data_IF_274434583606
#
_entry.id   IF_274434583606
#
_cell.length_a   1.000
_cell.length_b   1.000
_cell.length_c   1.000
_cell.angle_alpha   90.00
_cell.angle_beta   90.00
_cell.angle_gamma   90.00
#
_symmetry.space_group_name_H-M   'P 1'
#
loop_
_entity.id
_entity.type
_entity.pdbx_description
1 polymer ?
#
# COMPACT_ATOMS: atom_id res chain seq x y z
N UNK A 1 48.67 51.84 6.16
CA UNK A 1 47.26 51.49 4.97
C UNK A 1 47.97 50.73 3.72
N UNK A 2 47.59 49.86 4.00
CA UNK A 2 46.90 48.76 2.59
C UNK A 2 46.35 47.31 3.67
N UNK A 3 45.29 47.41 2.20
CA UNK A 3 43.97 46.54 2.69
C UNK A 3 43.90 45.28 2.50
N UNK A 4 43.02 45.06 4.09
CA UNK A 4 42.79 42.98 4.14
C UNK A 4 41.65 42.85 2.74
N UNK A 5 42.57 41.91 2.31
CA UNK A 5 41.33 41.21 0.90
C UNK A 5 40.42 40.17 1.11
N UNK A 6 38.91 40.58 1.34
CA UNK A 6 37.86 40.09 1.84
C UNK A 6 37.49 38.69 0.79
N UNK A 7 37.40 37.58 0.74
CA UNK A 7 37.07 37.15 -0.24
C UNK A 7 35.98 36.43 0.14
N UNK A 8 34.45 37.02 -1.33
CA UNK A 8 33.41 36.39 -0.67
C UNK A 8 33.07 35.11 -1.72
N UNK A 9 32.45 34.38 -0.65
CA UNK A 9 32.20 33.02 -1.22
C UNK A 9 31.29 33.29 -1.97
N UNK A 10 30.66 33.10 -3.35
CA UNK A 10 29.19 33.63 -3.90
C UNK A 10 28.59 31.82 -3.61
N UNK A 11 27.96 32.45 -2.90
CA UNK A 11 26.66 30.84 -2.93
C UNK A 11 26.08 30.80 -4.70
N UNK A 12 26.35 29.83 -5.24
CA UNK A 12 25.93 29.65 -6.59
C UNK A 12 24.35 29.30 -5.75
N UNK A 13 23.29 29.91 -5.94
CA UNK A 13 21.84 29.81 -5.90
C UNK A 13 21.69 28.97 -7.30
N UNK A 14 21.16 27.49 -7.20
CA UNK A 14 20.56 26.70 -8.46
C UNK A 14 19.35 27.31 -8.48
N UNK A 15 19.11 28.26 -9.21
CA UNK A 15 17.98 28.58 -9.77
C UNK A 15 17.32 27.32 -10.25
N UNK A 16 15.94 26.70 -9.72
CA UNK A 16 15.19 25.38 -10.07
C UNK A 16 14.72 26.03 -11.74
N UNK A 17 14.64 25.23 -12.66
CA UNK A 17 13.84 26.02 -13.65
C UNK A 17 12.48 25.61 -13.70
N UNK A 18 12.00 26.90 -14.52
CA UNK A 18 10.66 26.60 -14.57
C UNK A 18 9.84 25.66 -14.77
N UNK A 19 10.51 24.50 -15.62
CA UNK A 19 9.68 22.93 -15.54
C UNK A 19 10.10 22.22 -14.32
N UNK A 20 10.73 22.62 -12.93
CA UNK A 20 10.58 22.18 -12.23
C UNK A 20 9.31 22.44 -11.26
N UNK A 21 9.21 23.24 -11.35
CA UNK A 21 7.69 24.22 -10.67
C UNK A 21 5.91 23.18 -10.73
N UNK A 22 5.63 22.88 -12.26
CA UNK A 22 4.66 22.24 -12.29
C UNK A 22 4.70 20.35 -12.57
N UNK A 23 5.66 20.13 -12.38
CA UNK A 23 5.59 18.31 -12.56
C UNK A 23 4.61 18.17 -11.24
N UNK A 24 2.89 18.15 -12.03
CA UNK A 24 2.22 17.56 -10.99
C UNK A 24 2.89 15.94 -10.23
N UNK A 25 1.88 15.83 -9.23
CA UNK A 25 2.71 14.55 -8.92
C UNK A 25 2.87 13.45 -9.37
N UNK A 26 3.67 12.65 -9.86
CA UNK A 26 3.77 11.45 -10.38
C UNK A 26 2.66 10.45 -9.49
N UNK A 27 1.63 9.79 -10.44
CA UNK A 27 0.44 8.99 -10.34
C UNK A 27 1.25 7.83 -9.80
N UNK A 28 2.12 7.15 -10.20
CA UNK A 28 2.29 5.91 -9.25
C UNK A 28 3.13 6.43 -7.88
N UNK A 29 3.18 7.30 -7.85
CA UNK A 29 3.74 7.69 -6.50
C UNK A 29 2.60 8.44 -5.48
N UNK A 30 1.15 8.82 -6.24
CA UNK A 30 0.30 8.78 -5.54
C UNK A 30 -0.41 7.61 -5.19
N UNK A 31 -0.55 6.45 -6.11
CA UNK A 31 -0.84 5.67 -6.26
C UNK A 31 -0.34 4.73 -4.86
N UNK A 32 0.78 4.35 -5.05
CA UNK A 32 1.66 3.92 -3.51
C UNK A 32 1.26 4.29 -2.22
N UNK A 33 1.47 5.88 -2.54
CA UNK A 33 0.83 6.89 -1.26
C UNK A 33 -0.49 5.91 -0.65
N UNK A 34 -1.25 5.71 -1.46
CA UNK A 34 -2.51 5.68 -1.55
C UNK A 34 -2.75 3.56 -1.02
N UNK A 35 -2.10 2.75 -1.64
CA UNK A 35 -2.01 1.67 -1.42
C UNK A 35 -1.40 1.02 -0.21
N UNK A 36 -0.08 1.38 -0.42
CA UNK A 36 0.95 0.40 0.83
C UNK A 36 0.40 0.43 2.04
N UNK A 37 -0.34 1.95 2.92
CA UNK A 37 -0.60 1.87 3.89
C UNK A 37 -2.17 1.38 4.46
N UNK A 38 -2.74 1.03 2.83
CA UNK A 38 -3.79 -0.30 3.33
C UNK A 38 -3.66 -1.49 3.00
N UNK A 39 -2.83 -1.85 2.53
CA UNK A 39 -1.99 -3.36 2.62
C UNK A 39 -0.74 -3.68 3.93
N UNK A 40 -0.33 -2.54 4.30
CA UNK A 40 -0.26 -2.85 5.80
C UNK A 40 -0.91 -2.74 6.78
N UNK A 41 -1.97 -1.96 6.85
CA UNK A 41 -3.43 -2.09 7.66
C UNK A 41 -3.70 -3.34 7.36
N UNK A 42 -4.08 -4.19 6.19
CA UNK A 42 -4.79 -5.31 5.92
C UNK A 42 -4.24 -6.57 6.21
N UNK A 43 -2.65 -6.87 6.54
CA UNK A 43 -1.83 -7.79 6.82
C UNK A 43 -1.76 -7.95 8.37
N UNK A 44 -1.31 -6.76 8.66
CA UNK A 44 -1.64 -6.72 10.10
C UNK A 44 -2.51 -6.84 10.86
N UNK A 45 -3.78 -6.02 10.64
CA UNK A 45 -5.16 -6.42 11.06
C UNK A 45 -5.82 -7.89 10.91
N UNK A 46 -4.87 -8.74 10.08
CA UNK A 46 -5.70 -10.32 10.18
C UNK A 46 -4.71 -11.17 11.27
N UNK A 47 -3.18 -10.25 11.16
CA UNK A 47 -2.20 -11.17 12.03
C UNK A 47 -2.84 -10.76 13.82
N UNK A 48 -3.63 -9.50 13.68
CA UNK A 48 -3.93 -9.45 15.35
C UNK A 48 -5.03 -10.28 15.43
N UNK A 49 -5.82 -10.36 14.47
CA UNK A 49 -7.31 -10.80 14.90
C UNK A 49 -6.84 -12.49 14.83
N UNK A 50 -5.92 -12.98 14.15
CA UNK A 50 -5.39 -14.35 14.14
C UNK A 50 -4.69 -14.93 16.09
N UNK A 51 -4.09 -13.55 16.43
CA UNK A 51 -4.09 -13.92 17.69
C UNK A 51 -4.92 -14.23 19.11
N UNK A 52 -6.08 -13.97 18.36
CA UNK A 52 -7.40 -13.06 19.13
C UNK A 52 -8.77 -14.24 19.09
N UNK A 53 -8.46 -15.45 18.05
CA UNK A 53 -9.30 -16.37 17.43
C UNK A 53 -8.67 -17.63 18.90
N UNK A 54 -10.45 -18.34 19.00
CA UNK A 54 -10.29 -19.04 19.94
C UNK A 54 -10.65 -20.32 19.44
N UNK A 55 -11.18 -20.39 18.05
CA UNK A 55 -11.30 -21.71 17.22
C UNK A 55 -9.89 -21.97 16.66
N UNK A 56 -9.95 -23.27 16.28
CA UNK A 56 -8.61 -23.84 15.43
C UNK A 56 -8.63 -23.61 14.34
N UNK A 57 -9.82 -23.58 13.66
CA UNK A 57 -10.52 -23.98 12.23
C UNK A 57 -9.91 -22.45 11.61
N UNK A 58 -10.37 -21.32 12.90
CA UNK A 58 -10.07 -19.82 12.57
C UNK A 58 -8.96 -19.69 12.26
N UNK A 59 -8.14 -20.30 13.46
CA UNK A 59 -6.47 -19.74 13.81
C UNK A 59 -5.86 -20.05 12.60
N UNK A 60 -6.24 -21.01 12.30
CA UNK A 60 -5.85 -21.90 10.89
C UNK A 60 -6.11 -21.24 9.59
N UNK A 61 -7.08 -20.78 9.17
CA UNK A 61 -7.88 -20.20 8.31
C UNK A 61 -6.85 -18.78 7.74
N UNK A 62 -6.84 -17.93 9.10
CA UNK A 62 -6.34 -16.67 9.56
C UNK A 62 -4.76 -16.58 8.99
N UNK A 63 -3.91 -17.86 9.43
CA UNK A 63 -2.84 -17.89 9.62
C UNK A 63 -2.48 -17.77 8.21
N UNK A 64 -3.20 -19.05 7.18
CA UNK A 64 -3.10 -19.00 5.71
C UNK A 64 -3.03 -17.30 5.18
N UNK A 65 -4.54 -17.40 5.24
CA UNK A 65 -4.45 -15.80 4.70
C UNK A 65 -3.03 -15.02 5.44
N UNK A 66 -2.69 -14.52 6.28
CA UNK A 66 -1.72 -13.80 6.42
C UNK A 66 -0.80 -14.24 5.84
N UNK A 67 -0.27 -15.22 5.59
CA UNK A 67 0.82 -15.68 4.50
C UNK A 67 0.67 -15.57 3.61
N UNK A 68 -0.27 -15.62 2.12
CA UNK A 68 -0.57 -15.21 1.13
C UNK A 68 -0.93 -14.06 0.85
N UNK A 69 -2.06 -13.34 1.74
CA UNK A 69 -2.09 -11.90 1.60
C UNK A 69 -0.59 -11.09 2.07
N UNK A 70 0.32 -11.47 3.18
CA UNK A 70 1.76 -10.80 2.79
C UNK A 70 2.30 -11.05 1.56
N UNK A 71 2.70 -11.89 0.91
CA UNK A 71 3.06 -11.99 -0.45
C UNK A 71 2.47 -11.65 -1.32
N UNK A 72 1.33 -11.68 -1.89
CA UNK A 72 0.51 -11.05 -2.56
C UNK A 72 0.73 -9.07 -2.48
N UNK A 73 0.45 -9.01 -1.32
CA UNK A 73 0.69 -7.72 -0.98
C UNK A 73 2.60 -6.95 -1.63
N UNK A 74 3.28 -7.53 -1.21
CA UNK A 74 4.74 -7.30 -1.44
C UNK A 74 4.94 -7.33 -2.88
N UNK A 75 4.45 -8.49 -3.38
CA UNK A 75 4.46 -9.00 -4.83
C UNK A 75 3.79 -7.46 -5.59
N UNK A 76 2.74 -6.97 -5.24
CA UNK A 76 1.60 -5.95 -5.82
C UNK A 76 2.74 -4.86 -5.89
N UNK A 77 3.36 -4.77 -4.61
CA UNK A 77 4.40 -3.37 -3.99
C UNK A 77 5.30 -3.44 -5.07
N UNK A 78 6.03 -4.02 -4.90
CA UNK A 78 7.11 -4.76 -6.04
C UNK A 78 6.95 -4.60 -7.05
N UNK A 79 6.09 -4.68 -8.13
CA UNK A 79 5.49 -4.11 -9.48
C UNK A 79 4.77 -3.50 -9.49
N UNK A 80 4.33 -2.30 -8.61
CA UNK A 80 3.72 -0.95 -8.72
C UNK A 80 5.20 0.25 -8.80
N UNK A 81 6.26 -0.32 -7.82
CA UNK A 81 7.63 0.58 -7.81
C UNK A 81 8.32 0.29 -8.70
N UNK A 82 8.48 -0.91 -10.02
CA UNK A 82 9.26 -1.35 -10.39
C UNK A 82 8.51 -0.45 -11.96
N UNK A 83 7.72 -0.29 -12.11
CA UNK A 83 6.76 0.22 -13.22
C UNK A 83 7.67 2.05 -13.40
N UNK A 84 7.96 2.95 -12.21
CA UNK A 84 8.73 3.64 -12.79
C UNK A 84 9.95 4.35 -12.02
N UNK A 85 11.09 5.03 -12.45
CA UNK A 85 11.98 5.42 -11.90
C UNK A 85 11.19 6.68 -10.68
N UNK A 86 10.61 6.25 -9.64
CA UNK A 86 10.17 6.84 -8.87
C UNK A 86 11.18 7.19 -7.71
N UNK A 87 11.81 8.15 -7.03
CA UNK A 87 12.09 8.35 -6.12
C UNK A 87 11.04 7.16 -4.85
N UNK A 88 11.58 6.13 -4.41
CA UNK A 88 10.99 5.27 -3.23
C UNK A 88 10.86 6.02 -2.20
N UNK A 89 11.87 7.11 -1.50
CA UNK A 89 11.57 7.48 -0.26
C UNK A 89 10.34 8.64 -0.44
N UNK A 90 10.05 9.18 -1.72
CA UNK A 90 8.86 10.08 -1.78
C UNK A 90 7.50 8.49 -1.42
N UNK A 91 7.48 7.92 -2.62
CA UNK A 91 6.52 7.02 -2.54
C UNK A 91 5.89 6.48 -1.25
N UNK A 92 7.04 5.89 -0.66
CA UNK A 92 7.55 5.30 1.07
C UNK A 92 6.76 6.42 1.69
N UNK A 93 6.92 7.88 1.66
CA UNK A 93 6.36 8.51 2.44
C UNK A 93 4.49 8.98 2.88
N UNK A 94 4.52 8.29 4.22
CA UNK A 94 3.09 7.80 4.67
C UNK A 94 3.62 8.35 6.62
N UNK A 95 2.48 8.83 7.22
CA UNK A 95 2.82 9.38 8.83
C UNK A 95 2.74 7.73 9.28
N UNK A 96 1.25 7.44 8.94
CA UNK A 96 0.48 6.54 10.07
C UNK A 96 -0.04 5.49 9.35
N UNK A 97 0.01 3.94 10.01
CA UNK A 97 -1.20 2.93 9.46
C UNK A 97 -1.82 3.01 10.55
N UNK A 98 -3.42 2.90 10.46
CA UNK A 98 -4.43 2.38 11.46
C UNK A 98 -4.79 1.62 11.27
N UNK A 99 -4.05 0.46 12.40
CA UNK A 99 -4.46 -1.36 12.46
C UNK A 99 -5.90 -1.37 12.64
N UNK A 100 -6.33 -1.74 12.92
CA UNK A 100 -7.89 -2.47 13.24
C UNK A 100 -7.97 -4.22 14.20
N UNK A 101 -8.41 -3.50 15.90
CA UNK A 101 -9.02 -5.17 16.30
C UNK A 101 -9.65 -5.24 16.28
N UNK A 102 -10.47 -6.63 15.99
CA UNK A 102 -11.62 -7.49 16.69
C UNK A 102 -11.57 -8.27 17.41
N UNK A 103 -12.69 -8.79 17.40
CA UNK A 103 -12.70 -10.00 18.25
C UNK A 103 -14.11 -10.96 17.81
N UNK A 104 -14.63 -10.47 16.81
CA UNK A 104 -15.72 -11.80 16.20
C UNK A 104 -15.50 -11.63 14.88
N UNK A 105 -15.71 -13.32 14.36
CA UNK A 105 -15.75 -13.49 13.01
C UNK A 105 -16.88 -12.11 12.31
N UNK A 106 -17.56 -11.90 12.45
CA UNK A 106 -18.63 -10.94 12.20
C UNK A 106 -18.03 -9.87 11.44
N UNK A 107 -17.13 -9.29 12.65
CA UNK A 107 -16.54 -7.85 12.40
C UNK A 107 -15.15 -8.08 11.24
N UNK A 108 -14.77 -9.22 11.34
CA UNK A 108 -13.70 -10.21 10.86
C UNK A 108 -14.05 -9.61 9.24
N UNK A 109 -15.59 -10.39 8.72
CA UNK A 109 -16.44 -10.58 7.85
C UNK A 109 -16.72 -8.83 7.12
N UNK A 110 -16.75 -8.29 8.13
CA UNK A 110 -17.43 -6.85 7.75
C UNK A 110 -16.07 -5.71 7.31
N UNK A 111 -15.14 -6.27 8.00
CA UNK A 111 -13.61 -5.65 7.87
C UNK A 111 -13.14 -5.95 6.13
N UNK A 112 -12.81 -7.65 5.94
CA UNK A 112 -12.66 -8.29 4.65
C UNK A 112 -13.48 -7.35 3.78
N UNK A 113 -14.71 -7.35 3.77
CA UNK A 113 -15.77 -6.89 2.83
C UNK A 113 -14.95 -5.30 2.39
N UNK A 114 -15.06 -4.70 3.75
CA UNK A 114 -14.24 -3.26 3.52
C UNK A 114 -12.95 -3.45 2.64
N UNK A 115 -12.23 -4.33 2.57
CA UNK A 115 -10.71 -4.41 1.95
C UNK A 115 -11.07 -4.73 0.46
N UNK A 116 -11.52 -5.69 0.30
CA UNK A 116 -12.53 -6.11 -1.45
C UNK A 116 -12.88 -4.87 -1.81
N UNK A 117 -13.67 -4.47 -1.24
CA UNK A 117 -14.18 -2.97 -1.92
C UNK A 117 -13.19 -1.94 -2.15
N UNK A 118 -12.17 -1.07 -1.56
CA UNK A 118 -11.48 -0.64 -1.52
C UNK A 118 -10.24 -1.52 -3.25
N UNK A 119 -10.19 -3.09 -2.84
CA UNK A 119 -9.50 -3.26 -4.33
C UNK A 119 -10.19 -3.11 -5.41
N UNK A 120 -11.69 -3.31 -5.25
CA UNK A 120 -12.13 -3.27 -6.13
C UNK A 120 -12.70 -2.05 -7.48
N UNK A 121 -12.47 -1.41 -6.01
CA UNK A 121 -12.46 0.15 -6.90
C UNK A 121 -11.47 1.16 -7.24
N UNK A 122 -9.83 0.06 -6.55
CA UNK A 122 -8.85 0.78 -7.19
C UNK A 122 -8.77 0.93 -8.68
N UNK A 123 -9.37 0.48 -9.86
CA UNK A 123 -8.79 1.14 -11.05
C UNK A 123 -9.53 2.19 -11.00
N UNK A 124 -11.25 3.23 -10.27
CA UNK A 124 -11.82 4.06 -10.52
C UNK A 124 -10.80 5.49 -9.95
N UNK A 125 -9.77 4.94 -9.22
CA UNK A 125 -8.79 6.05 -9.00
C UNK A 125 -8.45 6.59 -10.42
N UNK A 126 -8.26 8.19 -10.39
CA UNK A 126 -7.46 8.94 -11.42
C UNK A 126 -5.80 8.94 -11.46
N UNK A 127 -5.73 8.32 -10.51
CA UNK A 127 -3.94 8.08 -10.41
C UNK A 127 -3.82 6.68 -10.95
N UNK A 128 -4.66 5.58 -11.26
CA UNK A 128 -4.55 4.32 -11.47
C UNK A 128 -4.80 4.19 -13.41
N UNK A 129 -4.14 3.92 -13.95
CA UNK A 129 -4.64 3.51 -15.69
C UNK A 129 -4.60 2.28 -15.69
N UNK A 130 -5.81 1.67 -16.02
CA UNK A 130 -6.08 0.10 -16.27
C UNK A 130 -5.41 -0.22 -17.21
N UNK A 131 -4.70 0.31 -18.45
CA UNK A 131 -4.62 0.10 -20.17
C UNK A 131 -3.34 -0.47 -19.62
N UNK A 132 -2.33 0.13 -18.53
CA UNK A 132 -1.03 0.19 -18.54
C UNK A 132 -0.57 -0.76 -17.14
N UNK A 133 -1.64 -1.18 -16.55
CA UNK A 133 -1.81 -2.17 -15.05
C UNK A 133 -2.38 -3.10 -14.93
N UNK A 134 -2.22 -3.54 -16.05
CA UNK A 134 -3.26 -5.25 -16.28
C UNK A 134 -2.75 -6.27 -15.15
N UNK A 135 -1.42 -6.28 -15.01
CA UNK A 135 -0.46 -7.12 -14.35
C UNK A 135 -0.91 -6.72 -12.38
N UNK A 136 -0.58 -5.02 -12.46
CA UNK A 136 -1.24 -4.84 -11.06
C UNK A 136 -2.80 -5.19 -10.68
N UNK A 137 -3.63 -5.27 -11.74
CA UNK A 137 -5.06 -5.72 -11.81
C UNK A 137 -5.01 -7.09 -11.53
N UNK A 138 -4.16 -8.53 -12.19
CA UNK A 138 -4.11 -9.74 -11.97
C UNK A 138 -3.73 -9.70 -10.83
N UNK A 139 -2.54 -9.23 -9.77
CA UNK A 139 -2.10 -9.31 -8.53
C UNK A 139 -3.38 -8.92 -7.55
N UNK A 140 -4.24 -8.12 -8.38
CA UNK A 140 -5.34 -7.26 -6.85
C UNK A 140 -6.44 -8.50 -7.26
N UNK A 141 -6.81 -8.81 -8.26
CA UNK A 141 -7.77 -10.29 -8.55
C UNK A 141 -7.39 -11.36 -7.16
N UNK A 142 -6.08 -11.51 -7.56
CA UNK A 142 -5.64 -12.74 -7.03
C UNK A 142 -5.64 -12.72 -5.09
N UNK A 143 -5.47 -11.12 -4.88
CA UNK A 143 -5.68 -10.49 -3.61
C UNK A 143 -7.22 -10.95 -3.02
N UNK A 144 -8.18 -10.44 -3.97
CA UNK A 144 -9.97 -10.05 -4.16
C UNK A 144 -9.83 -11.98 -3.94
N UNK A 145 -9.58 -12.80 -4.55
CA UNK A 145 -9.81 -13.77 -4.46
C UNK A 145 -9.73 -14.93 -3.30
N UNK A 146 -7.95 -14.41 -2.44
CA UNK A 146 -7.72 -14.88 -1.34
C UNK A 146 -8.94 -14.47 -0.17
N UNK A 147 -9.25 -13.46 -0.34
CA UNK A 147 -10.34 -13.08 1.09
C UNK A 147 -11.31 -13.18 0.86
N UNK A 148 -11.78 -13.69 -0.44
CA UNK A 148 -13.13 -14.46 -0.66
C UNK A 148 -12.78 -16.31 -0.22
N UNK A 149 -11.50 -16.49 -0.69
CA UNK A 149 -11.87 -18.28 0.13
C UNK A 149 -11.85 -17.48 1.37
N UNK A 150 -10.76 -17.31 2.26
CA UNK A 150 -11.35 -16.95 3.54
C UNK A 150 -12.33 -16.93 3.99
N UNK A 151 -13.05 -16.05 3.21
CA UNK A 151 -14.93 -15.67 3.68
C UNK A 151 -15.53 -17.32 3.35
N UNK A 152 -15.18 -17.84 2.53
CA UNK A 152 -15.67 -19.28 2.76
C UNK A 152 -15.12 -19.98 3.82
N UNK A 153 -13.92 -20.21 3.92
CA UNK A 153 -13.19 -20.88 5.18
C UNK A 153 -14.05 -20.38 6.65
N UNK A 154 -14.75 -19.66 6.65
CA UNK A 154 -14.36 -18.77 8.01
C UNK A 154 -15.98 -19.30 8.42
N UNK A 155 -16.90 -19.96 7.27
CA UNK A 155 -17.95 -20.45 7.35
C UNK A 155 -18.28 -21.88 7.56
N UNK A 156 -16.74 -22.52 7.35
CA UNK A 156 -17.01 -24.19 7.81
C UNK A 156 -16.45 -24.53 9.35
N UNK A 157 -17.78 -25.43 9.43
CA UNK A 157 -17.59 -25.57 11.28
C UNK A 157 -16.73 -26.74 11.62
#
# INVERSE_FOLDING_TARGET
MTTKRIITLNKTSKRKTFRDLNRGENKIAVLAKLVIPKFLEMVNTIKIYHFKTTSFSTHKATDQLFVDLNLKTDEFVEVLLGKSEINRDKALKFTDVKIKSFSTNAECKKQIEGYKTFLIKLPSNKSFNSTMNVDLLAIRDEIVALLNQFLYLLTLK
#
